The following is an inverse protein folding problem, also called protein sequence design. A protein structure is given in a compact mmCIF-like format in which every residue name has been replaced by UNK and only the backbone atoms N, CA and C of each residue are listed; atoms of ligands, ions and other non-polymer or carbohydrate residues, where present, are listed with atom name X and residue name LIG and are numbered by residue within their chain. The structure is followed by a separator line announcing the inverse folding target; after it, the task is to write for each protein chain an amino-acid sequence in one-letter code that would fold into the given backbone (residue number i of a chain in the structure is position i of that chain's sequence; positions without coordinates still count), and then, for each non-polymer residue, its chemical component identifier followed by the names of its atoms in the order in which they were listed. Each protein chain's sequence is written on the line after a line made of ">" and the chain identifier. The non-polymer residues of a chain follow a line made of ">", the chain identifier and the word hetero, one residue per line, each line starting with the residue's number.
data_IF_466850027397
#
_entry.id   IF_466850027397
#
_cell.length_a   1.000
_cell.length_b   1.000
_cell.length_c   1.000
_cell.angle_alpha   90.00
_cell.angle_beta   90.00
_cell.angle_gamma   90.00
#
_symmetry.space_group_name_H-M   'P 1'
#
loop_
_entity.id
_entity.type
_entity.pdbx_description
1 polymer ?
#
# COMPACT_ATOMS: atom_id res chain seq x y z
N UNK A 1 -22.64 0.59 15.41
CA UNK A 1 -21.65 1.72 15.19
C UNK A 1 -20.42 0.45 14.91
N UNK A 2 -19.51 0.96 13.65
CA UNK A 2 -18.82 0.09 12.89
C UNK A 2 -17.02 0.11 13.37
N UNK A 3 -16.57 -0.40 14.01
CA UNK A 3 -14.91 -0.35 14.20
C UNK A 3 -14.08 -0.01 14.00
N UNK A 4 -14.51 0.63 12.42
CA UNK A 4 -13.56 0.66 11.63
C UNK A 4 -12.62 2.39 12.03
N UNK A 5 -13.38 3.27 12.98
CA UNK A 5 -12.43 4.66 12.75
C UNK A 5 -11.12 4.17 13.68
N UNK A 6 -10.79 3.03 14.73
CA UNK A 6 -9.37 3.24 15.45
C UNK A 6 -8.81 2.45 14.84
N UNK A 7 -7.97 3.17 13.63
CA UNK A 7 -6.35 2.82 12.75
C UNK A 7 -5.98 4.47 12.27
N UNK A 8 -6.50 5.30 11.87
CA UNK A 8 -6.16 6.63 11.16
C UNK A 8 -4.97 7.46 12.51
N UNK A 9 -4.23 6.32 13.28
CA UNK A 9 -3.34 7.64 14.03
C UNK A 9 -2.20 8.18 12.82
N UNK A 10 -2.53 9.18 13.02
CA UNK A 10 -1.62 10.70 12.28
C UNK A 10 0.02 10.16 12.45
N UNK A 11 0.84 9.40 11.67
CA UNK A 11 2.14 9.84 11.86
C UNK A 11 2.39 11.45 11.60
N UNK A 12 2.13 12.24 12.19
CA UNK A 12 2.71 12.71 12.14
C UNK A 12 4.39 13.75 12.86
N UNK A 13 5.29 13.07 12.14
CA UNK A 13 6.52 13.11 12.44
C UNK A 13 7.31 12.17 11.99
N UNK A 14 7.38 11.58 11.34
CA UNK A 14 8.32 10.60 10.22
C UNK A 14 8.70 11.14 8.89
N UNK A 15 9.96 11.28 8.89
CA UNK A 15 11.02 11.70 7.88
C UNK A 15 10.33 11.40 6.46
N UNK A 16 9.85 12.31 5.99
CA UNK A 16 8.95 11.76 4.05
C UNK A 16 9.75 11.10 3.30
N UNK A 17 10.77 10.20 3.41
CA UNK A 17 12.01 9.40 2.62
C UNK A 17 11.36 8.36 1.75
N UNK A 18 12.37 7.45 1.39
CA UNK A 18 11.86 6.56 -0.10
C UNK A 18 11.69 5.42 1.12
N UNK A 19 11.90 5.38 2.33
CA UNK A 19 11.54 4.23 3.67
C UNK A 19 10.20 4.06 4.04
N UNK A 20 9.89 5.67 4.77
CA UNK A 20 8.72 5.38 4.97
C UNK A 20 7.12 5.35 4.02
N UNK A 21 7.47 6.51 3.03
CA UNK A 21 7.01 5.83 1.81
C UNK A 21 6.18 4.39 1.82
N UNK A 22 7.53 3.48 1.56
CA UNK A 22 7.17 2.23 1.26
C UNK A 22 6.52 1.47 2.58
N UNK A 23 6.79 1.86 3.37
CA UNK A 23 5.96 1.37 4.82
C UNK A 23 4.27 1.97 4.55
N UNK A 24 4.01 3.30 4.35
CA UNK A 24 2.86 3.61 3.76
C UNK A 24 2.52 3.04 2.87
N UNK A 25 3.10 2.57 1.35
CA UNK A 25 2.80 1.92 0.06
C UNK A 25 1.69 0.25 0.78
N UNK A 26 3.24 -0.40 1.72
CA UNK A 26 2.38 -1.96 2.28
C UNK A 26 1.32 -1.85 3.06
N UNK A 27 1.23 -0.24 3.96
CA UNK A 27 -0.06 -0.74 4.59
C UNK A 27 -0.75 -0.10 3.94
N UNK A 28 -0.97 0.25 2.64
CA UNK A 28 -2.17 0.30 1.64
C UNK A 28 -2.15 -0.57 0.96
N UNK A 29 -1.76 -1.36 0.55
CA UNK A 29 -1.74 -2.79 0.17
C UNK A 29 -2.20 -4.09 0.69
N UNK A 30 -1.96 -4.04 2.25
CA UNK A 30 -2.56 -4.86 2.98
C UNK A 30 -4.02 -4.23 3.68
N UNK A 31 -4.70 -3.25 3.12
CA UNK A 31 -5.80 -3.06 3.34
C UNK A 31 -6.64 -3.39 2.02
N UNK A 32 -5.57 -3.58 1.04
CA UNK A 32 -6.26 -4.54 -0.28
C UNK A 32 -7.58 -3.30 -1.07
N UNK A 33 -7.43 -2.04 -1.12
CA UNK A 33 -8.61 -0.76 -1.46
C UNK A 33 -8.07 -0.56 -2.30
N UNK A 34 -6.70 -0.51 -2.77
CA UNK A 34 -5.93 0.60 -4.01
C UNK A 34 -5.85 -0.44 -5.70
N UNK A 35 -7.04 0.11 -6.17
CA UNK A 35 -7.22 -0.66 -7.50
C UNK A 35 -6.07 -0.24 -8.44
N UNK A 36 -5.43 0.98 -8.92
CA UNK A 36 -4.94 1.53 -9.40
C UNK A 36 -3.17 2.37 -8.77
N UNK A 37 -2.53 2.43 -9.38
CA UNK A 37 -1.51 3.17 -9.53
C UNK A 37 -1.79 4.88 -8.94
N UNK A 38 -2.19 5.19 -9.96
CA UNK A 38 -3.03 6.40 -9.77
C UNK A 38 -3.92 6.52 -8.21
N UNK A 39 -4.95 5.42 -7.99
CA UNK A 39 -5.36 5.52 -6.61
C UNK A 39 -4.04 5.94 -5.31
N UNK A 40 -3.15 4.54 -5.72
CA UNK A 40 -2.13 4.56 -4.52
C UNK A 40 -0.92 6.02 -4.48
N UNK A 41 -0.90 6.67 -5.67
CA UNK A 41 -0.36 8.13 -5.99
C UNK A 41 -0.82 9.06 -5.06
N UNK A 42 -2.71 8.77 -5.40
CA UNK A 42 -3.33 9.84 -4.27
C UNK A 42 -3.59 9.84 -2.93
N UNK A 43 -3.25 8.55 -2.88
CA UNK A 43 -3.52 7.99 -1.22
C UNK A 43 -1.99 8.91 -0.50
N UNK A 44 -1.27 8.60 -1.25
CA UNK A 44 0.44 9.11 -0.41
C UNK A 44 0.12 10.44 -0.75
N UNK A 45 -0.28 11.20 -1.68
CA UNK A 45 -0.06 12.66 -1.55
C UNK A 45 -1.19 13.23 -0.20
N UNK A 46 -2.28 12.47 -0.23
CA UNK A 46 -2.99 12.52 1.16
C UNK A 46 -2.40 12.51 2.09
N UNK A 47 -0.92 11.60 2.17
CA UNK A 47 -0.24 11.48 3.81
C UNK A 47 0.79 12.50 3.48
N UNK A 48 1.06 13.29 2.39
CA UNK A 48 1.77 13.79 2.42
C UNK A 48 3.18 13.81 1.66
N UNK A 49 3.49 12.42 1.15
CA UNK A 49 4.67 12.42 0.08
C UNK A 49 4.28 12.73 -1.30
N UNK A 50 5.54 13.55 -1.61
CA UNK A 50 5.55 13.93 -2.75
C UNK A 50 5.96 12.25 -4.06
N UNK A 51 4.71 12.27 -4.47
CA UNK A 51 5.08 11.24 -5.51
C UNK A 51 4.64 11.41 -6.71
N UNK A 52 5.03 10.60 -7.88
CA UNK A 52 3.97 10.67 -9.06
C UNK A 52 4.04 9.04 -9.50
N UNK A 53 3.19 8.53 -10.18
CA UNK A 53 2.61 7.28 -10.94
C UNK A 53 4.10 6.76 -11.27
N UNK A 54 4.89 7.43 -11.81
CA UNK A 54 6.32 6.49 -12.27
C UNK A 54 7.26 6.39 -10.64
N UNK A 55 7.46 6.96 -9.51
CA UNK A 55 7.31 6.77 -8.28
C UNK A 55 6.88 5.57 -7.60
N UNK A 56 5.25 5.42 -7.86
CA UNK A 56 4.55 4.60 -6.93
C UNK A 56 4.77 2.85 -7.74
N UNK A 57 5.44 2.81 -9.15
CA UNK A 57 5.37 1.64 -10.15
C UNK A 57 6.95 1.41 -9.82
N UNK A 58 7.51 2.18 -9.48
CA UNK A 58 9.17 1.86 -9.26
C UNK A 58 8.98 1.05 -7.61
N UNK A 59 8.27 1.78 -7.07
CA UNK A 59 8.15 1.05 -5.34
C UNK A 59 7.48 -0.29 -5.45
N UNK A 60 6.32 -0.42 -5.98
CA UNK A 60 5.61 -1.59 -6.38
C UNK A 60 6.34 -2.57 -6.91
N UNK A 61 7.29 -2.15 -7.96
CA UNK A 61 8.33 -3.32 -8.34
C UNK A 61 9.42 -3.58 -7.77
N UNK A 62 9.49 -2.75 -6.79
CA UNK A 62 10.65 -3.33 -5.46
C UNK A 62 10.14 -4.07 -4.36
N UNK A 63 9.06 -3.54 -4.21
CA UNK A 63 8.42 -4.62 -3.15
C UNK A 63 7.48 -6.18 -3.71
N UNK A 64 8.10 -6.31 -5.23
CA UNK A 64 7.72 -7.69 -5.45
C UNK A 64 6.39 -7.64 -5.39
N UNK A 65 5.42 -6.54 -5.36
CA UNK A 65 3.72 -6.33 -5.29
C UNK A 65 2.95 -7.10 -6.44
N UNK A 66 2.17 -7.82 -6.44
CA UNK A 66 0.90 -8.29 -7.63
C UNK A 66 0.44 -7.81 -7.80
N UNK A 67 -0.85 -7.93 -9.39
CA UNK A 67 -2.11 -7.67 -9.10
C UNK A 67 -2.80 -9.42 -8.78
N UNK A 68 -3.55 -9.31 -7.83
CA UNK A 68 -4.63 -9.80 -7.81
C UNK A 68 -6.29 -9.62 -7.84
N UNK A 69 -7.19 -10.30 -8.23
CA UNK A 69 -8.61 -10.17 -7.88
C UNK A 69 -9.31 -10.47 -6.96
N UNK A 70 -9.97 -9.52 -6.32
CA UNK A 70 -10.23 -9.63 -4.73
C UNK A 70 -11.43 -10.07 -4.19
N UNK A 71 -12.12 -10.30 -3.19
CA UNK A 71 -13.27 -11.35 -3.29
C UNK A 71 -15.02 -10.43 -3.94
N UNK A 72 -14.29 -9.65 -4.22
CA UNK A 72 -15.80 -8.26 -5.03
C UNK A 72 -15.51 -8.54 -6.24
N UNK A 73 -14.56 -9.41 -6.61
CA UNK A 73 -14.05 -9.03 -8.50
C UNK A 73 -13.36 -8.28 -8.80
N UNK A 74 -12.49 -7.17 -8.09
CA UNK A 74 -11.94 -6.00 -8.69
C UNK A 74 -10.84 -6.51 -8.56
N UNK A 75 -9.57 -5.73 -9.05
CA UNK A 75 -8.24 -6.06 -9.48
C UNK A 75 -7.31 -4.87 -8.44
N UNK A 76 -6.58 -5.51 -7.41
CA UNK A 76 -5.87 -4.19 -6.99
C UNK A 76 -4.60 -5.33 -6.80
N UNK A 77 -3.61 -4.37 -5.88
CA UNK A 77 -2.48 -4.68 -5.86
C UNK A 77 -2.42 -5.52 -4.40
N UNK A 78 -1.50 -6.04 -4.04
CA UNK A 78 -1.35 -6.65 -2.81
C UNK A 78 0.13 -7.39 -3.08
N UNK A 79 0.94 -6.70 -1.47
CA UNK A 79 1.95 -7.08 -1.16
C UNK A 79 2.27 -9.05 -0.96
N UNK A 80 3.19 -9.23 -1.70
CA UNK A 80 3.54 -10.73 -1.50
C UNK A 80 3.56 -11.14 -0.05
N UNK A 81 2.46 -12.12 0.32
CA UNK A 81 2.15 -12.76 1.74
C UNK A 81 3.90 -13.78 1.68
N UNK A 82 4.65 -13.38 2.68
CA UNK A 82 5.67 -14.60 2.77
C UNK A 82 4.78 -15.55 3.26
N UNK A 83 4.25 -16.42 2.65
CA UNK A 83 4.06 -18.06 3.24
C UNK A 83 5.51 -18.57 3.59
N UNK A 84 5.84 -18.50 5.15
CA UNK A 84 7.15 -18.82 5.53
C UNK A 84 6.59 -20.34 4.92
N UNK A 85 7.53 -20.72 4.41
CA UNK A 85 7.30 -22.29 3.88
C UNK A 85 7.18 -22.91 4.86
N UNK A 86 5.91 -23.72 5.38
CA UNK A 86 5.75 -25.01 6.34
C UNK A 86 5.84 -25.98 5.22
N UNK A 87 7.39 -26.31 5.07
CA UNK A 87 7.79 -27.60 4.34
C UNK A 87 7.11 -28.31 6.08
N UNK A 88 6.55 -29.31 5.46
CA UNK A 88 5.98 -30.13 6.11
C UNK A 88 7.04 -31.79 6.56
#
# INVERSE_FOLDING_TARGET
>A
MSSYTIHMEVFMGASKNAKSRRDALKKLLEVGVAPSQEDICAELLKQGFEVTQSTVSRDLRMMESTRIVNSHGETIYQFPIQIASLVL
#
